data_IF_522864589378
#
_entry.id   IF_522864589378
#
_cell.length_a   1.000
_cell.length_b   1.000
_cell.length_c   1.000
_cell.angle_alpha   90.00
_cell.angle_beta   90.00
_cell.angle_gamma   90.00
#
_symmetry.space_group_name_H-M   'P 1'
#
loop_
_entity.id
_entity.type
_entity.pdbx_description
1 polymer ?
#
# COMPACT_ATOMS: atom_id res chain seq x y z
N UNK A 1 -0.49 -26.96 -0.03
CA UNK A 1 -0.93 -26.24 1.47
C UNK A 1 0.20 -24.82 1.25
N UNK A 2 0.87 -24.56 0.41
CA UNK A 2 2.07 -23.29 0.36
C UNK A 2 1.16 -22.06 -0.74
N UNK A 3 0.38 -22.20 -1.46
CA UNK A 3 -0.05 -21.32 -2.37
C UNK A 3 -1.35 -19.99 -1.45
N UNK A 4 -1.99 -21.13 -1.28
CA UNK A 4 -3.31 -20.26 -0.58
C UNK A 4 -2.97 -19.47 0.55
N UNK A 5 -2.11 -19.77 1.26
CA UNK A 5 -1.28 -19.30 2.76
C UNK A 5 -0.55 -17.75 2.06
N UNK A 6 0.00 -18.39 0.55
CA UNK A 6 0.86 -16.93 0.13
C UNK A 6 0.33 -15.66 -0.55
N UNK A 7 -1.07 -16.12 -0.91
CA UNK A 7 -1.82 -15.27 -1.49
C UNK A 7 -2.95 -14.58 -0.46
N UNK A 8 -3.13 -15.66 0.70
CA UNK A 8 -3.73 -14.74 1.98
C UNK A 8 -2.64 -13.59 2.71
N UNK A 9 -1.41 -13.95 2.91
CA UNK A 9 -0.32 -13.20 3.11
C UNK A 9 -0.29 -11.90 1.87
N UNK A 10 -0.24 -12.04 0.95
CA UNK A 10 0.06 -10.77 -0.03
C UNK A 10 -1.19 -9.84 0.08
N UNK A 11 -2.53 -10.26 0.40
CA UNK A 11 -3.54 -9.64 0.44
C UNK A 11 -4.12 -8.87 1.91
N UNK A 12 -3.37 -9.52 3.24
CA UNK A 12 -3.30 -8.73 4.04
C UNK A 12 -2.22 -7.78 4.32
N UNK A 13 -1.12 -7.67 3.31
CA UNK A 13 -0.34 -6.66 3.41
C UNK A 13 -0.86 -5.64 2.42
N UNK A 14 -1.66 -5.43 1.31
CA UNK A 14 -2.08 -4.73 0.08
C UNK A 14 -3.46 -4.30 1.09
N UNK A 15 -4.02 -4.96 2.21
CA UNK A 15 -5.38 -4.49 2.81
C UNK A 15 -4.75 -3.45 3.74
N UNK A 16 -3.17 -3.71 4.76
CA UNK A 16 -2.47 -2.82 5.41
C UNK A 16 -1.94 -1.87 4.59
N UNK A 17 -1.62 -1.60 3.38
CA UNK A 17 -1.13 -0.60 3.10
C UNK A 17 -2.68 0.53 2.39
N UNK A 18 -3.63 -0.19 1.80
CA UNK A 18 -4.66 0.40 1.86
C UNK A 18 -5.45 1.07 3.15
N UNK A 19 -5.23 0.52 3.92
CA UNK A 19 -5.13 1.22 5.35
C UNK A 19 -4.54 2.38 6.01
N UNK A 20 -3.32 2.54 5.28
CA UNK A 20 -2.20 3.59 5.15
C UNK A 20 -2.77 4.73 4.56
N UNK A 21 -2.93 4.77 2.99
CA UNK A 21 -3.20 5.15 2.23
C UNK A 21 -4.59 5.90 2.41
N UNK A 22 -5.55 5.61 3.03
CA UNK A 22 -6.89 6.01 3.95
C UNK A 22 -6.79 6.73 4.82
N UNK A 23 -5.34 6.66 5.83
CA UNK A 23 -5.79 7.27 6.79
C UNK A 23 -4.67 8.84 6.19
N UNK A 24 -3.31 8.52 5.30
CA UNK A 24 -3.04 10.11 4.15
C UNK A 24 -4.42 10.99 3.55
N UNK A 25 -5.57 10.00 2.87
CA UNK A 25 -6.04 10.86 2.92
C UNK A 25 -6.95 11.57 3.48
N UNK A 26 -7.53 10.97 4.99
CA UNK A 26 -8.07 11.66 6.37
C UNK A 26 -7.26 12.59 6.48
N UNK A 27 -5.83 12.44 6.56
CA UNK A 27 -4.88 13.61 7.28
C UNK A 27 -4.95 15.19 6.33
N UNK A 28 -5.00 14.48 4.88
CA UNK A 28 -5.48 15.59 4.39
C UNK A 28 -6.56 16.71 4.21
N UNK A 29 -7.64 15.73 4.71
CA UNK A 29 -9.04 16.16 4.78
C UNK A 29 -9.13 17.13 5.99
N UNK A 30 -8.35 16.43 7.30
CA UNK A 30 -8.33 16.98 8.32
C UNK A 30 -7.78 18.35 8.46
N UNK A 31 -6.32 19.07 7.40
CA UNK A 31 -5.43 19.63 7.09
C UNK A 31 -6.39 20.82 6.33
N UNK A 32 -7.50 20.21 5.01
CA UNK A 32 -7.93 20.59 4.74
C UNK A 32 -8.94 21.88 5.75
N UNK A 33 -9.57 21.22 6.63
CA UNK A 33 -10.41 21.31 7.38
C UNK A 33 -9.72 22.11 8.59
N UNK A 34 -8.91 22.33 9.33
CA UNK A 34 -7.98 23.02 9.65
C UNK A 34 -7.71 24.50 9.24
N UNK A 35 -7.43 24.33 7.81
CA UNK A 35 -7.13 25.80 7.15
C UNK A 35 -8.01 26.29 6.99
N UNK A 36 -9.51 25.84 6.74
CA UNK A 36 -11.09 26.15 6.64
C UNK A 36 -11.27 27.24 8.17
N UNK A 37 -10.92 26.46 8.99
CA UNK A 37 -11.55 26.83 10.62
C UNK A 37 -10.80 28.10 10.69
N UNK A 38 -9.38 28.27 10.31
CA UNK A 38 -8.64 29.24 10.70
C UNK A 38 -9.17 30.72 9.48
N UNK A 39 -9.49 30.53 8.51
CA UNK A 39 -9.83 31.24 7.64
C UNK A 39 -11.05 32.11 8.72
N UNK A 40 -12.10 30.74 8.93
CA UNK A 40 -13.13 30.95 9.54
C UNK A 40 -13.13 31.95 10.91
N UNK A 41 -12.02 31.38 11.73
CA UNK A 41 -12.17 32.09 12.73
C UNK A 41 -11.64 33.39 12.66
N UNK A 42 -10.61 33.34 11.61
CA UNK A 42 -10.03 35.16 11.14
C UNK A 42 -11.12 35.86 11.00
N UNK A 43 -12.37 35.63 10.13
CA UNK A 43 -13.37 36.30 9.71
C UNK A 43 -14.45 36.57 10.56
N UNK A 44 -14.52 35.96 11.74
CA UNK A 44 -15.77 35.81 12.63
C UNK A 44 -15.12 36.99 13.99
N UNK A 45 -13.37 36.88 13.99
CA UNK A 45 -12.76 37.78 15.04
C UNK A 45 -12.93 39.59 14.59
N UNK A 46 -12.65 39.62 13.09
CA UNK A 46 -13.66 40.84 12.77
C UNK A 46 -14.39 41.49 12.44
N UNK A 47 -15.65 40.45 12.39
CA UNK A 47 -16.98 40.26 13.05
C UNK A 47 -17.88 40.61 14.44
N UNK A 48 -16.97 40.25 15.27
CA UNK A 48 -17.32 40.44 16.78
C UNK A 48 -18.50 39.51 17.22
N UNK A 49 -18.71 37.90 16.68
CA UNK A 49 -19.38 37.08 16.53
C UNK A 49 -18.33 35.81 17.94
N UNK A 50 -18.31 36.38 19.18
CA UNK A 50 -17.28 35.34 19.95
C UNK A 50 -18.17 34.27 20.55
N UNK A 51 -19.31 33.89 20.89
CA UNK A 51 -20.13 32.59 20.31
C UNK A 51 -19.44 31.35 19.98
N UNK A 52 -19.62 31.51 18.34
CA UNK A 52 -19.16 30.98 17.35
C UNK A 52 -17.29 31.11 17.52
N UNK A 53 -16.53 31.54 17.88
CA UNK A 53 -15.33 31.46 17.79
C UNK A 53 -14.69 30.46 18.47
N UNK A 54 -15.06 30.50 19.96
CA UNK A 54 -14.36 29.30 20.51
C UNK A 54 -14.84 28.19 20.31
N UNK A 55 -15.93 27.60 19.67
CA UNK A 55 -15.75 26.17 18.98
C UNK A 55 -15.17 26.35 17.31
N UNK A 56 -15.12 27.46 16.52
CA UNK A 56 -14.29 27.32 15.49
C UNK A 56 -12.78 26.72 16.13
N UNK A 57 -12.16 27.64 17.19
CA UNK A 57 -11.18 27.32 17.74
C UNK A 57 -11.04 26.16 18.15
N UNK A 58 -11.72 25.32 18.93
CA UNK A 58 -11.88 23.96 19.29
C UNK A 58 -11.71 22.53 17.91
N UNK A 59 -12.21 23.15 16.89
CA UNK A 59 -12.30 22.46 16.21
C UNK A 59 -11.04 22.33 15.24
N UNK A 60 -10.39 23.49 14.96
CA UNK A 60 -9.08 24.14 14.67
C UNK A 60 -8.04 23.13 15.41
N UNK A 61 -8.16 23.20 17.13
CA UNK A 61 -7.43 22.36 17.81
C UNK A 61 -7.55 20.47 17.56
N UNK A 62 -8.50 20.30 17.22
CA UNK A 62 -8.93 19.19 17.13
C UNK A 62 -8.56 18.73 15.35
N UNK A 63 -8.94 19.06 14.86
CA UNK A 63 -8.10 18.90 13.76
C UNK A 63 -6.95 19.38 13.21
N UNK A 64 -6.05 20.09 14.02
CA UNK A 64 -4.26 19.87 14.29
C UNK A 64 -4.10 18.62 15.08
N UNK A 65 -4.99 18.51 16.18
CA UNK A 65 -4.63 16.98 16.78
C UNK A 65 -4.15 15.71 15.96
N UNK A 66 -5.61 15.94 15.02
CA UNK A 66 -5.90 14.54 14.30
C UNK A 66 -4.98 14.35 13.31
N UNK A 67 -4.29 15.87 12.54
CA UNK A 67 -3.42 15.81 11.33
C UNK A 67 -2.12 14.68 12.19
N UNK A 68 -1.90 15.32 13.39
CA UNK A 68 -0.27 14.87 14.14
C UNK A 68 -0.40 12.83 14.62
N UNK A 69 -2.17 12.52 15.15
CA UNK A 69 -2.26 11.33 15.14
C UNK A 69 -1.94 10.63 13.82
N UNK A 70 -2.69 11.16 12.53
CA UNK A 70 -2.39 10.34 11.37
C UNK A 70 -1.76 10.49 10.70
N UNK A 71 -1.02 11.33 10.50
CA UNK A 71 0.89 11.19 10.12
C UNK A 71 1.37 10.66 11.20
N UNK A 72 1.43 10.16 12.00
CA UNK A 72 2.09 9.53 13.22
C UNK A 72 2.13 7.86 12.16
N UNK A 73 1.01 8.05 12.53
CA UNK A 73 0.37 6.30 12.15
C UNK A 73 0.64 5.71 10.57
N UNK A 74 0.32 6.65 9.78
CA UNK A 74 0.52 6.72 8.65
C UNK A 74 1.99 6.39 8.08
N UNK A 75 3.05 7.00 8.85
CA UNK A 75 4.47 6.73 8.76
C UNK A 75 4.57 5.65 9.56
N UNK A 76 4.56 5.34 10.87
CA UNK A 76 4.68 3.68 11.18
C UNK A 76 4.05 2.73 10.55
N UNK A 77 3.33 2.84 9.81
CA UNK A 77 2.61 1.85 8.84
C UNK A 77 3.09 1.89 7.82
N UNK A 78 3.61 2.97 7.65
CA UNK A 78 4.40 3.16 5.82
C UNK A 78 5.85 2.09 6.49
N UNK A 79 6.51 2.90 7.49
CA UNK A 79 8.24 2.12 8.03
C UNK A 79 7.69 0.83 8.24
N UNK A 80 6.47 0.27 8.77
CA UNK A 80 6.82 -1.46 9.37
C UNK A 80 6.53 -2.21 8.28
N UNK A 81 5.65 -1.51 7.09
CA UNK A 81 5.35 -2.34 5.81
C UNK A 81 6.95 -2.52 4.91
N UNK A 82 7.90 -0.95 4.79
CA UNK A 82 8.89 -1.16 4.18
C UNK A 82 9.81 -2.13 4.82
N UNK A 83 10.12 -2.32 6.14
CA UNK A 83 10.49 -3.61 7.21
C UNK A 83 10.29 -4.92 6.55
N UNK A 84 9.01 -4.86 6.61
CA UNK A 84 8.40 -6.53 6.07
C UNK A 84 8.73 -6.64 4.85
N UNK A 85 8.88 -5.71 3.71
CA UNK A 85 9.04 -5.83 2.59
C UNK A 85 10.85 -5.94 2.29
N UNK A 86 11.72 -5.38 3.04
CA UNK A 86 12.80 -5.49 3.49
C UNK A 86 13.68 -6.95 3.49
N UNK A 87 12.32 -7.05 5.02
CA UNK A 87 13.27 -8.71 5.37
C UNK A 87 12.37 -9.27 4.49
N UNK A 88 12.07 -9.94 3.73
CA UNK A 88 11.43 -10.68 2.96
C UNK A 88 12.38 -10.56 1.53
N UNK A 89 12.98 -9.55 1.04
CA UNK A 89 13.60 -9.23 0.21
C UNK A 89 15.26 -9.43 0.15
N UNK A 90 15.54 -9.52 1.89
CA UNK A 90 17.17 -10.06 1.77
C UNK A 90 17.05 -11.42 2.43
N UNK A 91 16.19 -11.80 2.80
CA UNK A 91 16.10 -13.26 3.34
C UNK A 91 16.06 -14.47 2.25
N UNK A 92 15.91 -13.99 0.85
CA UNK A 92 17.04 -14.63 -0.54
C UNK A 92 17.92 -14.92 -0.55
N UNK A 93 19.05 -14.35 0.65
CA UNK A 93 20.26 -14.72 0.45
C UNK A 93 21.06 -15.73 1.07
N UNK A 94 19.85 -16.08 2.26
CA UNK A 94 20.41 -16.97 3.69
C UNK A 94 19.72 -18.23 3.55
N UNK A 95 18.77 -19.41 2.45
CA UNK A 95 18.80 -20.47 3.06
C UNK A 95 18.02 -20.79 2.03
N UNK A 96 18.01 -22.48 1.73
CA UNK A 96 17.27 -22.87 0.59
C UNK A 96 16.26 -23.66 0.89
N UNK A 97 15.52 -23.31 1.64
CA UNK A 97 13.71 -23.67 1.97
C UNK A 97 12.88 -22.06 1.85
N UNK A 98 12.38 -21.96 1.20
CA UNK A 98 11.03 -20.86 1.20
C UNK A 98 11.23 -19.80 1.52
N UNK A 99 11.37 -18.83 0.33
CA UNK A 99 10.53 -17.40 0.41
C UNK A 99 10.93 -17.00 -0.84
N UNK A 100 10.41 -16.92 -2.05
CA UNK A 100 9.75 -16.24 -2.65
C UNK A 100 8.33 -15.97 -2.63
N UNK A 101 7.85 -14.48 -3.05
CA UNK A 101 8.09 -13.41 -4.30
C UNK A 101 7.17 -12.06 -4.16
N UNK A 102 8.39 -11.30 -3.96
CA UNK A 102 8.41 -9.82 -4.91
C UNK A 102 10.08 -9.39 -5.38
N UNK A 103 9.77 -9.68 -6.97
CA UNK A 103 10.84 -9.51 -7.64
C UNK A 103 11.92 -8.02 -7.27
N UNK A 104 12.59 -8.38 -7.33
CA UNK A 104 13.67 -7.25 -6.91
C UNK A 104 13.82 -6.21 -8.47
N UNK A 105 13.58 -5.45 -8.07
CA UNK A 105 13.61 -4.03 -9.48
C UNK A 105 12.81 -4.81 -10.58
N UNK A 106 12.10 -3.97 -11.10
CA UNK A 106 11.37 -3.17 -12.21
C UNK A 106 12.23 -3.67 -13.68
N UNK A 107 11.53 -5.07 -14.23
CA UNK A 107 11.14 -4.58 -15.62
C UNK A 107 9.75 -5.76 -15.19
N UNK A 108 8.97 -5.24 -15.91
CA UNK A 108 7.58 -5.85 -16.42
C UNK A 108 8.19 -7.03 -17.60
N UNK A 109 8.62 -7.90 -17.53
CA UNK A 109 9.20 -8.42 -18.81
C UNK A 109 7.32 -9.67 -18.75
N UNK A 110 7.56 -10.21 -20.00
CA UNK A 110 6.51 -10.37 -20.05
C UNK A 110 6.70 -12.14 -19.68
N UNK A 111 5.98 -12.18 -18.48
CA UNK A 111 5.84 -13.47 -18.10
C UNK A 111 5.33 -14.82 -18.76
N UNK A 112 4.12 -14.25 -19.84
CA UNK A 112 3.54 -15.14 -20.45
C UNK A 112 4.73 -15.33 -21.78
N UNK A 113 5.85 -14.83 -22.18
CA UNK A 113 6.63 -15.09 -23.25
C UNK A 113 7.04 -16.89 -22.84
N UNK A 114 7.55 -16.09 -21.21
CA UNK A 114 8.51 -17.83 -20.71
C UNK A 114 7.91 -19.20 -21.31
N UNK A 115 6.23 -19.11 -20.63
CA UNK A 115 4.82 -19.87 -20.65
C UNK A 115 4.62 -20.21 -22.04
N UNK A 116 4.23 -19.40 -22.85
CA UNK A 116 3.87 -20.00 -24.44
C UNK A 116 5.42 -20.31 -25.07
N UNK A 117 6.57 -20.38 -24.85
CA UNK A 117 7.49 -20.90 -25.54
C UNK A 117 7.95 -22.48 -24.67
N UNK A 118 7.50 -22.51 -23.59
CA UNK A 118 7.11 -24.12 -23.37
C UNK A 118 6.16 -24.83 -23.68
N UNK A 119 5.11 -24.23 -23.94
CA UNK A 119 4.08 -24.45 -24.29
C UNK A 119 4.57 -25.45 -25.96
N UNK A 120 4.76 -24.26 -26.54
CA UNK A 120 4.84 -24.63 -28.01
C UNK A 120 6.06 -25.78 -28.09
N UNK A 121 7.24 -25.81 -26.69
CA UNK A 121 8.17 -27.06 -27.13
C UNK A 121 7.78 -27.93 -26.46
N UNK A 122 6.76 -28.14 -25.86
CA UNK A 122 5.69 -29.40 -25.14
C UNK A 122 4.57 -29.61 -26.85
N UNK A 123 4.22 -28.62 -27.38
CA UNK A 123 3.31 -29.40 -28.03
C UNK A 123 3.84 -29.84 -29.71
N UNK A 124 5.64 -29.57 -29.93
CA UNK A 124 6.24 -29.83 -31.05
C UNK A 124 6.89 -31.41 -30.41
N UNK A 125 7.45 -31.86 -28.95
CA UNK A 125 7.69 -32.63 -28.78
C UNK A 125 6.69 -33.64 -28.64
N UNK A 126 5.39 -33.24 -28.61
CA UNK A 126 3.76 -34.65 -28.30
C UNK A 126 3.51 -34.62 -30.34
N UNK A 127 3.99 -34.15 -31.26
CA UNK A 127 3.34 -34.26 -32.09
C UNK A 127 4.35 -35.20 -33.00
N UNK A 128 6.02 -35.36 -32.34
CA UNK A 128 6.66 -35.70 -32.66
C UNK A 128 7.06 -37.37 -32.16
N UNK A 129 5.99 -37.39 -30.85
CA UNK A 129 6.31 -38.50 -30.36
C UNK A 129 4.89 -39.29 -31.03
N UNK A 130 3.87 -37.96 -31.37
CA UNK A 130 2.94 -39.11 -32.38
C UNK A 130 3.07 -39.60 -34.01
N UNK A 131 3.64 -38.71 -33.99
CA UNK A 131 4.79 -39.03 -35.67
C UNK A 131 5.11 -40.40 -35.39
N UNK A 132 6.16 -40.85 -34.33
CA UNK A 132 6.82 -41.81 -34.01
C UNK A 132 6.19 -43.39 -33.77
N UNK A 133 4.90 -42.92 -33.12
CA UNK A 133 3.92 -43.95 -32.95
C UNK A 133 2.98 -44.60 -33.91
N UNK A 134 2.76 -44.03 -35.21
CA UNK A 134 2.44 -44.69 -36.14
C UNK A 134 3.47 -45.29 -37.18
#
# INVERSE_FOLDING_TARGET
MSEESDIRYIQERLDSLYEIDTKIVTLLDNMSSAISNLHEGKKMISQSKEESLEEVKKQFKENCGNVYENLSSAVIGLRREIKLLDHRTNANVVSDKEVRILPVNINKKAVWVGEWKLNQEVENLEAMLEEKAS
#
